data_IF_146358576412
#
_entry.id   IF_146358576412
#
_cell.length_a   1.000
_cell.length_b   1.000
_cell.length_c   1.000
_cell.angle_alpha   90.00
_cell.angle_beta   90.00
_cell.angle_gamma   90.00
#
_symmetry.space_group_name_H-M   'P 1'
#
loop_
_entity.id
_entity.type
_entity.pdbx_description
1 polymer ?
#
# COMPACT_ATOMS: atom_id res chain seq x y z
N UNK A 1 6.54 -0.94 28.25
CA UNK A 1 5.87 -0.88 26.89
C UNK A 1 4.85 -1.53 27.18
N UNK A 2 3.57 -0.67 26.60
CA UNK A 2 2.45 -0.71 26.70
C UNK A 2 1.93 -1.53 25.23
N UNK A 3 2.19 -3.02 25.11
CA UNK A 3 2.58 -3.73 23.61
C UNK A 3 0.07 -2.91 23.25
N UNK A 4 0.18 -2.44 22.03
CA UNK A 4 -0.68 -2.06 21.54
C UNK A 4 -1.47 -3.54 21.41
N UNK A 5 -2.69 -3.55 21.67
CA UNK A 5 -3.69 -4.73 21.66
C UNK A 5 -3.88 -5.20 20.34
N UNK A 6 -3.74 -6.44 19.78
CA UNK A 6 -3.38 -7.20 18.45
C UNK A 6 -4.63 -6.67 17.64
N UNK A 7 -5.54 -6.03 18.18
CA UNK A 7 -7.12 -5.67 17.38
C UNK A 7 -6.23 -4.18 16.85
N UNK A 8 -6.06 -3.52 17.66
CA UNK A 8 -5.56 -1.90 17.25
C UNK A 8 -4.55 -2.09 16.64
N UNK A 9 -3.30 -2.95 16.46
CA UNK A 9 -2.57 -3.05 15.54
C UNK A 9 -3.03 -2.70 13.74
N UNK A 10 -3.75 -4.25 13.99
CA UNK A 10 -4.34 -4.25 12.69
C UNK A 10 -5.14 -3.07 12.40
N UNK A 11 -6.02 -2.80 13.19
CA UNK A 11 -6.90 -1.54 12.78
C UNK A 11 -6.16 -0.42 12.20
N UNK A 12 -4.62 -0.01 13.01
CA UNK A 12 -3.70 1.18 12.34
C UNK A 12 -3.30 0.63 11.26
N UNK A 13 -3.04 -0.77 10.95
CA UNK A 13 -2.19 -0.81 9.13
C UNK A 13 -3.13 -0.36 8.35
N UNK A 14 -4.29 -1.25 8.49
CA UNK A 14 -6.09 -0.65 7.76
C UNK A 14 -5.67 1.21 7.41
N UNK A 15 -6.07 1.75 8.42
CA UNK A 15 -5.68 3.51 8.55
C UNK A 15 -4.59 3.87 7.93
N UNK A 16 -3.11 3.46 8.30
CA UNK A 16 -2.15 4.07 8.00
C UNK A 16 -2.32 3.43 5.95
N UNK A 17 -2.65 2.66 5.60
CA UNK A 17 -2.83 2.13 3.85
C UNK A 17 -3.59 3.11 3.24
N UNK A 18 -5.11 3.40 4.00
CA UNK A 18 -6.09 4.22 3.37
C UNK A 18 -5.76 5.99 3.37
N UNK A 19 -4.80 6.19 4.35
CA UNK A 19 -3.83 7.83 4.33
C UNK A 19 -2.79 7.99 3.24
N UNK A 20 -2.46 6.34 2.83
CA UNK A 20 -1.29 6.66 1.89
C UNK A 20 -2.13 7.05 1.02
N UNK A 21 -3.35 6.24 0.56
CA UNK A 21 -4.17 6.40 -0.51
C UNK A 21 -4.32 7.68 -0.77
N UNK A 22 -4.78 8.19 0.00
CA UNK A 22 -5.56 9.75 -0.06
C UNK A 22 -4.10 10.51 -0.19
N UNK A 23 -3.22 10.33 0.39
CA UNK A 23 -2.18 11.20 -0.28
C UNK A 23 -1.65 11.16 -1.13
N UNK A 24 -1.56 9.65 -1.74
CA UNK A 24 -1.30 9.89 -3.17
C UNK A 24 -2.12 10.33 -4.18
N UNK A 25 -3.58 9.90 -3.94
CA UNK A 25 -4.55 10.41 -4.66
C UNK A 25 -4.57 12.24 -4.95
N UNK A 26 -4.37 12.69 -3.59
CA UNK A 26 -4.42 13.98 -3.70
C UNK A 26 -2.76 14.57 -4.19
N UNK A 27 -2.16 14.16 -4.30
CA UNK A 27 -0.68 14.21 -5.12
C UNK A 27 -0.93 14.33 -6.65
N UNK A 28 -1.63 12.86 -6.68
CA UNK A 28 -2.12 12.50 -8.39
C UNK A 28 -2.53 13.78 -9.25
N UNK A 29 -3.48 14.17 -8.03
CA UNK A 29 -4.65 15.30 -8.71
C UNK A 29 -3.84 16.38 -9.10
N UNK A 30 -2.60 16.82 -8.58
CA UNK A 30 -1.85 17.61 -8.71
C UNK A 30 -1.07 17.50 -9.75
N UNK A 31 -0.22 16.66 -9.77
CA UNK A 31 1.23 16.52 -11.27
C UNK A 31 0.57 15.47 -11.89
N UNK A 32 -0.50 14.54 -11.79
CA UNK A 32 -1.06 13.64 -13.06
C UNK A 32 -0.02 12.60 -13.65
N UNK A 33 0.98 12.42 -12.72
CA UNK A 33 2.08 11.48 -12.96
C UNK A 33 1.03 10.25 -12.98
N UNK A 34 2.06 9.38 -14.42
CA UNK A 34 1.53 8.10 -14.15
C UNK A 34 1.86 7.15 -13.08
N UNK A 35 3.27 7.39 -12.33
CA UNK A 35 4.19 6.50 -11.70
C UNK A 35 3.20 6.54 -10.21
N UNK A 36 2.86 7.71 -9.83
CA UNK A 36 1.31 7.74 -9.07
C UNK A 36 0.48 7.06 -9.27
N UNK A 37 -0.17 6.63 -10.38
CA UNK A 37 -1.11 5.74 -11.12
C UNK A 37 -0.83 4.07 -10.32
N UNK A 38 0.04 4.12 -10.90
CA UNK A 38 0.80 2.81 -10.20
C UNK A 38 1.09 2.47 -9.08
N UNK A 39 1.58 3.25 -8.06
CA UNK A 39 1.73 3.66 -6.73
C UNK A 39 -0.02 3.35 -5.85
N UNK A 40 -0.50 3.97 -6.52
CA UNK A 40 -2.31 4.01 -6.10
C UNK A 40 -2.61 2.22 -6.29
N UNK A 41 -2.45 1.71 -7.72
CA UNK A 41 -3.06 0.94 -7.70
C UNK A 41 -2.55 0.08 -6.76
N UNK A 42 -1.11 -0.45 -6.84
CA UNK A 42 -0.37 -1.45 -5.69
C UNK A 42 -0.68 -1.15 -4.22
N UNK A 43 -0.64 -0.32 -3.60
CA UNK A 43 -1.32 0.32 -2.45
C UNK A 43 -3.00 -0.08 -1.81
N UNK A 44 -3.54 -0.05 -3.27
CA UNK A 44 -4.60 -0.28 -3.01
C UNK A 44 -5.27 -1.71 -3.15
N UNK A 45 -4.12 -2.64 -4.29
CA UNK A 45 -4.28 -4.20 -3.68
C UNK A 45 -3.69 -4.60 -2.30
N UNK A 46 -2.84 -3.44 -1.76
CA UNK A 46 -1.76 -4.19 -0.46
C UNK A 46 -3.18 -3.90 0.59
N UNK A 47 -3.79 -3.16 0.19
CA UNK A 47 -4.93 -2.49 1.62
C UNK A 47 -6.36 -3.87 0.94
N UNK A 48 -6.30 -4.38 -0.07
CA UNK A 48 -7.15 -5.78 -0.27
C UNK A 48 -6.79 -6.90 0.44
N UNK A 49 -5.52 -6.90 0.27
CA UNK A 49 -4.47 -7.81 0.97
C UNK A 49 -4.92 -7.57 2.67
N UNK A 50 -4.30 -6.77 3.20
CA UNK A 50 -4.77 -6.60 4.68
C UNK A 50 -6.31 -6.61 4.77
N UNK A 51 -7.48 -6.27 4.46
CA UNK A 51 -8.45 -6.17 4.83
C UNK A 51 -8.66 -7.99 5.16
N UNK A 52 -8.58 -8.40 3.57
CA UNK A 52 -8.45 -10.21 3.75
C UNK A 52 -7.47 -10.62 5.01
N UNK A 53 -6.69 -9.80 5.32
CA UNK A 53 -5.79 -10.62 6.38
C UNK A 53 -6.83 -10.50 7.70
N UNK A 54 -7.58 -9.54 8.01
CA UNK A 54 -8.29 -9.13 8.91
C UNK A 54 -9.62 -10.41 9.01
N UNK A 55 -10.22 -10.56 7.37
CA UNK A 55 -11.57 -11.20 7.68
C UNK A 55 -11.71 -12.56 7.84
N UNK A 56 -10.57 -12.94 7.30
CA UNK A 56 -10.17 -14.60 6.80
C UNK A 56 -8.62 -14.55 7.09
N UNK A 57 -7.76 -14.43 8.58
CA UNK A 57 -6.75 -14.42 7.86
C UNK A 57 -5.77 -16.21 7.95
N UNK A 58 -6.77 -17.12 7.80
CA UNK A 58 -6.32 -18.82 7.66
C UNK A 58 -6.15 -18.94 6.15
N UNK A 59 -6.54 -17.91 5.21
CA UNK A 59 -6.75 -17.85 3.94
C UNK A 59 -5.09 -17.75 3.56
N UNK A 60 -5.09 -16.60 4.02
CA UNK A 60 -3.83 -15.96 4.05
C UNK A 60 -2.39 -16.66 4.12
N UNK A 61 -2.77 -17.83 5.09
CA UNK A 61 -1.75 -18.14 6.32
C UNK A 61 -1.33 -19.54 5.16
N UNK A 62 -2.62 -19.98 4.52
CA UNK A 62 -2.61 -21.48 4.16
C UNK A 62 -2.17 -21.19 2.81
N UNK A 63 -1.87 -20.07 1.91
CA UNK A 63 -1.84 -20.11 0.62
C UNK A 63 -0.40 -18.73 0.18
N UNK A 64 0.75 -19.60 0.16
CA UNK A 64 2.10 -18.66 -0.14
C UNK A 64 2.19 -17.70 -0.83
N UNK A 65 0.85 -18.14 -2.26
CA UNK A 65 1.06 -17.42 -3.07
C UNK A 65 0.05 -15.87 -2.83
N UNK A 66 -0.75 -15.95 -2.16
CA UNK A 66 -1.02 -14.77 -1.89
C UNK A 66 0.19 -13.61 -0.32
N UNK A 67 0.96 -14.43 0.03
CA UNK A 67 1.96 -13.21 0.38
C UNK A 67 3.21 -13.22 -0.21
N UNK A 68 3.37 -14.07 -1.64
CA UNK A 68 3.61 -13.33 -3.02
C UNK A 68 3.66 -12.30 -3.55
N UNK A 69 2.19 -12.60 -3.59
CA UNK A 69 1.35 -11.11 -4.28
C UNK A 69 1.36 -10.26 -3.58
N UNK A 70 1.07 -10.12 -2.24
CA UNK A 70 1.39 -8.69 -1.06
C UNK A 70 2.34 -8.40 -1.38
N UNK A 71 3.61 -9.07 -1.33
CA UNK A 71 5.04 -8.83 -1.29
C UNK A 71 5.54 -8.14 -2.17
N UNK A 72 5.03 -8.50 -3.49
CA UNK A 72 4.79 -8.01 -4.57
C UNK A 72 4.54 -6.28 -5.12
N UNK A 73 2.81 -6.50 -4.59
CA UNK A 73 2.48 -5.23 -4.56
C UNK A 73 3.35 -4.76 -3.80
N UNK A 74 4.02 -4.53 -2.41
CA UNK A 74 4.74 -3.16 -1.49
C UNK A 74 5.80 -2.91 -3.10
N UNK A 75 6.49 -4.15 -3.42
CA UNK A 75 7.44 -3.87 -4.67
C UNK A 75 7.38 -2.71 -5.60
N UNK A 76 6.04 -3.00 -5.82
CA UNK A 76 5.91 -2.43 -7.21
C UNK A 76 4.97 -0.92 -6.93
N UNK A 77 4.74 -0.79 -5.61
CA UNK A 77 4.30 0.62 -4.89
C UNK A 77 6.02 1.16 -4.70
N UNK A 78 6.83 0.67 -4.24
CA UNK A 78 7.97 1.41 -4.02
C UNK A 78 8.57 1.71 -5.39
N UNK A 79 8.55 1.06 -6.16
CA UNK A 79 8.95 1.26 -7.94
C UNK A 79 7.83 2.58 -8.16
N UNK A 80 6.94 2.61 -7.90
CA UNK A 80 5.60 4.07 -8.03
C UNK A 80 6.45 5.02 -7.80
N UNK A 81 6.33 5.27 -6.24
CA UNK A 81 7.23 6.49 -5.67
C UNK A 81 8.51 6.57 -5.89
N UNK A 82 9.33 5.82 -6.50
CA UNK A 82 10.92 6.24 -7.26
C UNK A 82 10.22 6.94 -8.41
N UNK A 83 10.11 6.40 -9.57
CA UNK A 83 9.65 6.48 -10.71
C UNK A 83 9.30 7.80 -10.56
N UNK A 84 8.14 8.63 -10.19
CA UNK A 84 7.71 9.58 -9.56
C UNK A 84 8.97 11.09 -8.92
N UNK A 85 9.44 10.12 -7.98
CA UNK A 85 10.33 10.84 -7.67
C UNK A 85 11.68 11.42 -8.16
N UNK A 86 12.09 10.62 -9.42
CA UNK A 86 12.35 11.01 -10.46
C UNK A 86 12.21 11.51 -10.92
N UNK A 87 10.51 11.84 -11.84
CA UNK A 87 9.77 11.93 -12.68
C UNK A 87 10.50 13.70 -12.00
N UNK A 88 10.17 13.85 -11.04
CA UNK A 88 9.85 15.24 -10.35
C UNK A 88 10.84 15.68 -9.95
N UNK A 89 12.33 15.36 -9.84
CA UNK A 89 13.42 15.56 -9.52
C UNK A 89 14.22 16.45 -11.27
N UNK A 90 13.54 15.36 -12.27
CA UNK A 90 14.20 16.00 -13.09
C UNK A 90 13.51 17.25 -13.79
N UNK A 91 11.90 17.69 -13.16
CA UNK A 91 11.69 18.69 -13.51
C UNK A 91 11.86 20.13 -12.97
N UNK A 92 12.82 19.73 -12.40
CA UNK A 92 13.66 21.22 -11.36
C UNK A 92 14.79 21.22 -11.90
#
# INVERSE_FOLDING_TARGET
>A
MNALSPALQSLFSVVIAAMVLGALALLWRRDRSAWLVVALGAEAVGLAFRFVLIVQPDLVRSAPLMFSAWTLSGLVFAIGLLGYAIEVSGKR
#
